data_IF_153540685849
#
_entry.id   IF_153540685849
#
_cell.length_a   1.000
_cell.length_b   1.000
_cell.length_c   1.000
_cell.angle_alpha   90.00
_cell.angle_beta   90.00
_cell.angle_gamma   90.00
#
_symmetry.space_group_name_H-M   'P 1'
#
loop_
_entity.id
_entity.type
_entity.pdbx_description
1 polymer ?
#
# COMPACT_ATOMS: atom_id res chain seq x y z
N UNK A 1 2.75 -0.62 -23.35
CA UNK A 1 3.87 -1.95 -23.46
C UNK A 1 2.45 -2.81 -22.94
N UNK A 2 2.09 -4.28 -23.25
CA UNK A 2 1.42 -5.19 -22.79
C UNK A 2 1.58 -5.71 -21.31
N UNK A 3 0.58 -6.56 -20.87
CA UNK A 3 1.16 -7.00 -19.76
C UNK A 3 1.73 -8.12 -19.36
N UNK A 4 1.63 -9.04 -20.49
CA UNK A 4 2.76 -9.83 -20.79
C UNK A 4 4.01 -9.44 -21.54
N UNK A 5 4.23 -7.86 -21.87
CA UNK A 5 5.63 -7.87 -22.04
C UNK A 5 6.11 -7.09 -21.14
N UNK A 6 5.31 -6.46 -20.05
CA UNK A 6 5.98 -6.68 -18.47
C UNK A 6 6.12 -7.56 -17.87
N UNK A 7 5.65 -8.74 -17.95
CA UNK A 7 5.95 -9.98 -17.20
C UNK A 7 6.98 -10.67 -17.79
N UNK A 8 7.22 -10.60 -19.14
CA UNK A 8 8.44 -11.38 -19.36
C UNK A 8 10.05 -10.32 -19.16
N UNK A 9 9.64 -8.67 -18.97
CA UNK A 9 10.45 -7.56 -18.69
C UNK A 9 11.17 -7.71 -17.03
N UNK A 10 9.82 -8.30 -16.61
CA UNK A 10 10.37 -8.55 -15.02
C UNK A 10 10.97 -9.91 -14.91
N UNK A 11 10.94 -10.76 -15.55
CA UNK A 11 10.86 -12.20 -15.51
C UNK A 11 9.86 -12.95 -14.92
N UNK A 12 8.46 -12.14 -14.58
CA UNK A 12 7.67 -12.40 -13.85
C UNK A 12 6.72 -13.64 -14.63
N UNK A 13 6.77 -13.99 -16.45
CA UNK A 13 5.70 -15.10 -17.13
C UNK A 13 6.14 -16.39 -16.44
N UNK A 14 4.71 -16.24 -16.09
CA UNK A 14 4.43 -18.26 -15.75
C UNK A 14 4.97 -18.64 -17.04
N UNK A 15 5.89 -19.89 -16.71
CA UNK A 15 6.62 -21.07 -17.56
C UNK A 15 5.56 -22.07 -17.19
N UNK A 16 4.66 -22.74 -18.69
CA UNK A 16 3.82 -23.40 -18.75
C UNK A 16 4.81 -24.76 -18.68
N UNK A 17 4.09 -25.74 -17.48
CA UNK A 17 4.78 -26.90 -17.29
C UNK A 17 4.87 -28.03 -18.32
N UNK A 18 5.60 -28.23 -19.13
CA UNK A 18 5.59 -29.31 -20.05
C UNK A 18 5.90 -30.57 -18.95
N UNK A 19 4.83 -31.55 -19.58
CA UNK A 19 4.97 -33.22 -19.20
C UNK A 19 6.72 -33.97 -19.50
N UNK A 20 6.76 -34.45 -18.05
CA UNK A 20 8.67 -34.41 -18.38
C UNK A 20 8.71 -35.55 -18.88
N UNK A 21 9.73 -35.41 -19.74
CA UNK A 21 10.95 -36.66 -20.14
C UNK A 21 12.23 -36.62 -19.76
N UNK A 22 12.90 -37.48 -19.30
CA UNK A 22 14.30 -37.07 -19.18
C UNK A 22 14.98 -37.72 -20.42
N UNK A 23 16.21 -38.30 -20.50
CA UNK A 23 17.31 -37.04 -20.21
C UNK A 23 18.62 -37.33 -21.39
N UNK A 24 18.83 -35.96 -21.72
CA UNK A 24 20.73 -35.96 -22.48
C UNK A 24 21.23 -34.64 -23.12
N UNK A 25 21.83 -34.17 -22.84
CA UNK A 25 23.06 -34.07 -22.53
C UNK A 25 24.11 -32.89 -22.03
N UNK A 26 25.40 -32.72 -21.62
CA UNK A 26 25.64 -31.75 -20.80
C UNK A 26 26.20 -30.79 -22.31
N UNK A 27 26.76 -28.98 -21.71
CA UNK A 27 27.43 -28.56 -22.78
C UNK A 27 28.86 -28.88 -22.97
N UNK A 28 29.51 -28.22 -23.90
CA UNK A 28 31.09 -28.00 -24.48
C UNK A 28 31.52 -26.43 -24.17
N UNK A 29 32.50 -26.47 -24.02
CA UNK A 29 33.25 -25.28 -22.91
C UNK A 29 34.21 -24.59 -23.98
N UNK A 30 34.30 -23.37 -23.47
CA UNK A 30 34.93 -22.62 -24.50
C UNK A 30 35.38 -21.01 -23.38
N UNK A 31 36.47 -20.34 -22.93
CA UNK A 31 37.30 -19.91 -22.51
C UNK A 31 37.01 -18.32 -22.98
N UNK A 32 37.57 -17.14 -21.97
CA UNK A 32 38.57 -16.43 -22.17
C UNK A 32 37.91 -14.79 -22.19
N UNK A 33 37.56 -13.84 -21.79
CA UNK A 33 38.92 -12.84 -21.70
C UNK A 33 38.50 -11.49 -20.93
N UNK A 34 38.73 -10.92 -19.63
CA UNK A 34 38.78 -9.57 -19.25
C UNK A 34 39.69 -8.96 -20.00
N UNK A 35 39.92 -7.35 -20.04
CA UNK A 35 40.40 -6.81 -19.66
C UNK A 35 40.78 -5.71 -18.62
N UNK A 36 41.71 -5.86 -17.35
CA UNK A 36 41.94 -4.88 -16.53
C UNK A 36 42.84 -4.00 -17.31
N UNK A 37 42.89 -2.60 -16.96
CA UNK A 37 43.55 -1.61 -16.93
C UNK A 37 44.28 -0.73 -15.59
N UNK A 38 45.64 -0.52 -15.15
CA UNK A 38 46.03 -0.31 -14.47
C UNK A 38 47.25 0.93 -15.22
N UNK A 39 47.59 1.97 -15.47
CA UNK A 39 47.96 2.84 -13.88
C UNK A 39 48.54 4.28 -14.92
N UNK A 40 48.19 5.44 -14.38
CA UNK A 40 49.41 6.26 -13.95
C UNK A 40 49.03 7.48 -13.03
N UNK A 41 48.96 7.86 -12.08
CA UNK A 41 50.37 8.60 -11.56
C UNK A 41 50.41 9.89 -11.90
N UNK A 42 50.23 10.95 -10.71
CA UNK A 42 50.92 11.96 -10.88
C UNK A 42 50.68 12.69 -9.51
N UNK A 43 51.57 12.69 -8.47
CA UNK A 43 52.19 12.86 -7.42
C UNK A 43 52.31 14.25 -7.30
N UNK A 44 51.51 15.12 -6.56
CA UNK A 44 52.76 16.60 -5.94
C UNK A 44 52.04 16.35 -4.52
N UNK A 45 52.94 15.71 -3.22
CA UNK A 45 53.16 17.12 -2.14
C UNK A 45 53.31 18.01 -1.84
N UNK A 46 53.90 18.46 -0.32
CA UNK A 46 54.31 19.22 0.16
C UNK A 46 52.86 20.15 0.80
N UNK A 47 52.96 21.04 2.23
CA UNK A 47 53.04 20.79 3.55
C UNK A 47 52.70 21.45 4.35
N UNK A 48 52.25 21.28 5.92
CA UNK A 48 52.40 21.90 6.70
C UNK A 48 53.39 22.77 7.39
N UNK A 49 53.59 23.73 7.86
CA UNK A 49 53.72 23.31 9.21
C UNK A 49 53.26 24.64 10.27
N UNK A 50 53.09 24.35 11.64
CA UNK A 50 53.47 24.97 12.77
C UNK A 50 52.77 26.27 13.22
N UNK A 51 52.61 26.33 14.52
CA UNK A 51 52.13 27.03 16.01
C UNK A 51 52.99 27.84 16.03
N UNK A 52 52.74 28.91 16.48
CA UNK A 52 53.59 29.84 17.16
C UNK A 52 52.81 31.06 18.06
N UNK A 53 52.71 31.51 19.70
CA UNK A 53 52.04 32.39 20.18
C UNK A 53 53.80 33.19 20.49
N UNK A 54 53.84 34.83 20.74
CA UNK A 54 53.52 35.44 21.80
C UNK A 54 53.16 36.85 21.63
N UNK A 55 53.33 37.38 22.75
CA UNK A 55 52.84 38.10 23.41
C UNK A 55 51.99 39.41 24.49
N UNK A 56 51.75 39.05 26.10
CA UNK A 56 51.18 40.10 26.64
C UNK A 56 51.47 41.66 26.00
N UNK A 57 50.01 42.69 26.42
CA UNK A 57 49.68 43.91 26.84
C UNK A 57 48.54 44.34 27.68
N UNK A 58 48.75 44.75 28.84
CA UNK A 58 47.60 45.37 29.39
C UNK A 58 46.17 45.77 29.09
N UNK A 59 45.55 45.73 29.62
CA UNK A 59 44.15 45.87 30.74
C UNK A 59 43.69 47.29 30.00
N UNK A 60 42.45 47.11 29.82
CA UNK A 60 41.31 48.58 29.68
C UNK A 60 39.90 47.74 29.85
N UNK A 61 39.18 48.34 31.34
CA UNK A 61 37.78 48.20 31.42
C UNK A 61 36.56 47.87 30.68
N UNK A 62 36.35 46.99 30.27
CA UNK A 62 34.68 46.75 30.13
C UNK A 62 33.57 46.79 31.18
N UNK A 63 32.69 47.44 31.18
CA UNK A 63 31.59 47.25 32.08
C UNK A 63 31.06 45.78 32.13
N UNK A 64 30.87 45.25 33.49
CA UNK A 64 29.99 43.81 33.27
C UNK A 64 28.50 44.53 33.17
N UNK A 65 27.94 43.84 31.80
CA UNK A 65 26.90 43.11 31.86
C UNK A 65 26.28 42.16 32.19
N UNK A 66 25.78 42.51 33.06
CA UNK A 66 24.49 42.09 34.14
C UNK A 66 23.81 41.53 32.70
N UNK A 67 24.07 40.08 32.62
CA UNK A 67 22.60 39.04 32.21
C UNK A 67 21.29 39.78 32.64
N UNK A 68 20.60 40.00 31.75
CA UNK A 68 18.88 40.59 31.53
C UNK A 68 18.43 38.94 31.86
N UNK A 69 17.90 38.97 33.46
CA UNK A 69 17.17 38.35 33.98
C UNK A 69 16.25 37.78 32.54
N UNK A 70 15.74 36.47 32.02
CA UNK A 70 14.76 36.13 30.40
C UNK A 70 13.68 36.29 31.52
N UNK A 71 12.54 37.59 30.87
CA UNK A 71 11.74 38.08 30.86
C UNK A 71 10.60 36.62 31.17
N UNK A 72 9.61 36.54 32.13
CA UNK A 72 8.63 35.16 32.30
C UNK A 72 8.21 35.43 30.91
N UNK A 73 8.50 33.80 30.30
CA UNK A 73 7.95 33.09 29.00
C UNK A 73 6.56 32.57 29.41
N UNK A 74 5.44 33.69 29.31
CA UNK A 74 4.17 33.17 29.13
C UNK A 74 3.89 32.14 28.33
N UNK A 75 4.17 31.24 28.25
CA UNK A 75 4.04 30.00 27.47
C UNK A 75 2.40 29.88 27.64
N UNK A 76 1.88 30.27 27.14
CA UNK A 76 0.19 29.70 26.78
C UNK A 76 0.19 28.43 26.88
N UNK A 77 -0.62 28.14 27.74
CA UNK A 77 -0.78 26.60 27.65
C UNK A 77 -1.50 25.91 26.18
N UNK A 78 -0.68 24.73 25.60
CA UNK A 78 -0.87 23.91 24.39
C UNK A 78 -2.28 24.18 24.30
N UNK A 79 -3.34 24.45 23.15
CA UNK A 79 -4.87 24.36 22.99
C UNK A 79 -5.17 22.52 22.86
N UNK A 80 -5.85 22.23 23.38
CA UNK A 80 -6.43 20.93 23.72
C UNK A 80 -7.32 20.90 22.06
N UNK A 81 -6.78 20.06 21.14
CA UNK A 81 -7.45 20.15 19.57
C UNK A 81 -7.68 18.47 20.14
N UNK A 82 -8.84 18.59 19.72
CA UNK A 82 -9.95 17.18 19.67
C UNK A 82 -10.27 16.95 18.04
N UNK A 83 -10.37 15.96 17.52
CA UNK A 83 -10.57 15.44 16.19
C UNK A 83 -11.24 13.96 16.50
N UNK A 84 -11.67 13.58 15.87
CA UNK A 84 -12.25 12.30 15.63
C UNK A 84 -11.63 11.81 13.96
N UNK A 85 -11.50 10.12 14.13
CA UNK A 85 -11.97 9.84 12.97
C UNK A 85 -12.77 10.16 12.03
N UNK A 86 -12.46 9.96 10.09
CA UNK A 86 -13.35 10.45 9.33
C UNK A 86 -14.48 9.47 9.03
N UNK A 87 -15.28 9.50 8.10
CA UNK A 87 -16.32 8.33 7.97
C UNK A 87 -15.72 7.31 7.28
N UNK A 88 -16.30 5.77 7.64
CA UNK A 88 -15.98 4.83 6.95
C UNK A 88 -15.99 5.03 5.68
N UNK A 89 -15.22 4.05 4.62
CA UNK A 89 -15.44 3.82 3.27
C UNK A 89 -16.76 3.15 2.82
N UNK A 90 -17.23 3.64 1.78
CA UNK A 90 -18.43 2.97 0.91
C UNK A 90 -18.36 1.71 0.54
N UNK A 91 -18.75 0.78 0.73
CA UNK A 91 -18.14 -0.89 0.13
C UNK A 91 -18.72 -1.06 -1.22
N UNK A 92 -17.72 -1.57 -2.13
CA UNK A 92 -18.59 -2.06 -3.47
C UNK A 92 -19.27 -3.25 -2.85
N UNK A 93 -20.25 -3.56 -4.18
CA UNK A 93 -21.06 -4.58 -4.52
C UNK A 93 -20.39 -5.69 -4.46
N UNK A 94 -20.61 -7.03 -3.49
CA UNK A 94 -20.39 -7.92 -4.41
C UNK A 94 -20.32 -8.48 -5.90
N UNK A 95 -19.36 -9.06 -6.54
CA UNK A 95 -19.30 -9.82 -8.11
C UNK A 95 -18.02 -9.09 -8.37
N UNK A 96 -17.96 -9.04 -9.69
CA UNK A 96 -17.01 -8.28 -10.60
C UNK A 96 -16.77 -7.25 -11.10
N UNK A 97 -16.05 -6.38 -10.31
CA UNK A 97 -15.60 -4.83 -11.17
C UNK A 97 -14.33 -4.81 -11.74
N UNK A 98 -14.35 -3.52 -12.34
CA UNK A 98 -12.83 -2.89 -12.74
C UNK A 98 -12.77 -1.61 -11.78
N UNK A 99 -11.32 -1.72 -11.46
CA UNK A 99 -11.01 -0.79 -10.28
C UNK A 99 -9.33 -0.15 -10.48
N UNK A 100 -9.19 0.57 -9.65
CA UNK A 100 -8.07 1.30 -9.54
C UNK A 100 -7.19 0.70 -8.28
N UNK A 101 -5.96 1.02 -7.92
CA UNK A 101 -5.48 0.57 -6.92
C UNK A 101 -4.70 1.91 -6.51
N UNK A 102 -4.95 2.33 -5.60
CA UNK A 102 -4.64 3.65 -4.96
C UNK A 102 -3.15 2.85 -4.08
N UNK A 103 -3.24 2.64 -3.32
CA UNK A 103 -1.90 1.73 -2.98
C UNK A 103 -2.13 0.17 -2.18
N UNK A 104 -0.58 0.15 -2.25
CA UNK A 104 -0.17 -1.32 -1.29
C UNK A 104 0.18 -1.06 0.10
N UNK A 105 0.08 -1.40 1.23
CA UNK A 105 0.27 -1.73 2.29
C UNK A 105 1.27 -2.53 2.83
N UNK A 106 2.43 -2.30 3.75
CA UNK A 106 3.67 -3.80 3.80
C UNK A 106 3.27 -4.64 4.18
N UNK A 107 1.85 -4.61 4.76
CA UNK A 107 1.59 -5.46 5.49
C UNK A 107 0.61 -6.53 4.05
N UNK A 108 0.64 -5.58 2.81
CA UNK A 108 0.06 -6.57 1.68
C UNK A 108 -1.71 -6.08 1.46
N UNK A 109 -2.11 -5.46 2.11
CA UNK A 109 -3.49 -4.77 2.02
C UNK A 109 -3.63 -4.04 0.92
N UNK A 110 -4.50 -4.21 0.49
CA UNK A 110 -4.32 -3.48 -1.32
C UNK A 110 -5.06 -2.21 -1.26
N UNK A 111 -5.32 -0.80 -1.52
CA UNK A 111 -6.28 -0.17 -1.24
C UNK A 111 -6.52 -0.10 -2.54
N UNK A 112 -8.12 0.39 -2.74
CA UNK A 112 -8.68 0.49 -4.26
C UNK A 112 -9.99 1.71 -4.06
N UNK A 113 -10.02 2.14 -5.64
CA UNK A 113 -10.57 3.31 -5.64
C UNK A 113 -11.52 3.06 -6.50
N UNK A 114 -12.67 3.48 -7.05
CA UNK A 114 -13.64 3.35 -8.07
C UNK A 114 -13.13 4.71 -8.72
N UNK A 115 -13.42 4.73 -9.86
CA UNK A 115 -13.13 5.74 -10.63
C UNK A 115 -14.04 7.18 -10.54
N UNK A 116 -15.20 7.59 -9.82
CA UNK A 116 -15.81 8.02 -9.50
C UNK A 116 -15.13 8.56 -7.80
N UNK A 117 -14.91 7.70 -6.74
CA UNK A 117 -14.06 8.52 -6.01
C UNK A 117 -12.72 8.97 -6.03
N UNK A 118 -11.74 8.32 -7.40
CA UNK A 118 -10.89 9.30 -8.20
C UNK A 118 -11.33 10.38 -8.40
N UNK A 119 -12.19 10.74 -9.08
CA UNK A 119 -12.83 12.41 -9.73
C UNK A 119 -13.21 12.98 -8.53
N UNK A 120 -13.91 12.47 -6.99
CA UNK A 120 -13.88 12.60 -5.45
C UNK A 120 -13.06 13.15 -5.40
N UNK A 121 -11.70 12.72 -5.33
CA UNK A 121 -10.70 13.23 -4.46
C UNK A 121 -9.90 14.03 -5.05
N UNK A 122 -9.94 14.31 -6.70
CA UNK A 122 -9.31 15.97 -7.25
C UNK A 122 -9.92 17.14 -6.93
N UNK A 123 -11.52 16.27 -6.54
CA UNK A 123 -12.48 17.82 -5.68
C UNK A 123 -12.39 17.76 -4.82
N UNK A 124 -11.89 17.10 -3.56
CA UNK A 124 -11.23 17.18 -2.42
C UNK A 124 -10.53 17.60 -2.42
N UNK A 125 -9.22 17.64 -2.62
CA UNK A 125 -8.06 18.64 -2.62
C UNK A 125 -8.35 19.41 -2.66
N UNK A 126 -9.11 20.11 -3.57
CA UNK A 126 -9.39 21.63 -4.18
C UNK A 126 -10.06 22.15 -3.04
N UNK A 127 -10.77 21.58 -2.93
CA UNK A 127 -11.94 22.30 -1.24
C UNK A 127 -11.05 22.05 0.08
N UNK A 128 -10.20 21.06 0.28
CA UNK A 128 -9.30 21.25 1.51
C UNK A 128 -8.30 22.77 1.04
N UNK A 129 -7.44 22.69 -0.19
CA UNK A 129 -6.65 23.80 -0.49
C UNK A 129 -7.12 24.93 -0.59
N UNK A 130 -8.63 25.16 -0.81
CA UNK A 130 -9.52 26.15 -0.48
C UNK A 130 -9.59 26.98 1.11
N UNK A 131 -10.09 25.89 1.85
CA UNK A 131 -10.44 25.77 3.87
C UNK A 131 -8.71 26.03 3.55
N UNK A 132 -7.97 25.73 3.66
CA UNK A 132 -6.68 25.83 4.52
C UNK A 132 -5.94 27.50 3.97
N UNK A 133 -6.73 28.27 2.83
CA UNK A 133 -6.11 29.15 2.66
C UNK A 133 -6.65 30.77 3.66
N UNK A 134 -7.90 30.22 4.06
CA UNK A 134 -8.41 31.28 5.15
C UNK A 134 -8.42 30.85 6.68
N UNK A 135 -7.70 29.87 6.91
CA UNK A 135 -7.51 29.46 8.30
C UNK A 135 -6.43 29.93 8.90
N UNK A 136 -5.97 30.19 9.95
CA UNK A 136 -5.37 30.49 10.79
C UNK A 136 -4.16 29.74 10.93
N UNK A 137 -2.76 30.22 11.15
CA UNK A 137 -1.79 29.40 12.16
C UNK A 137 -2.21 28.53 12.25
N UNK A 138 -1.71 27.15 13.14
CA UNK A 138 -2.18 26.48 14.08
C UNK A 138 -1.06 26.92 15.22
N UNK A 139 -2.60 27.23 16.18
CA UNK A 139 -1.38 27.20 17.93
C UNK A 139 -0.93 26.11 18.25
N UNK A 140 0.53 26.33 19.30
CA UNK A 140 0.64 25.21 20.32
C UNK A 140 -0.42 23.90 20.46
N UNK A 141 -0.56 23.33 20.12
CA UNK A 141 -1.58 21.97 20.65
C UNK A 141 -1.27 20.78 20.89
N UNK A 142 -1.86 19.82 21.90
CA UNK A 142 -1.54 18.52 22.07
C UNK A 142 -1.86 17.72 21.10
N UNK A 143 -0.70 16.91 20.63
CA UNK A 143 -1.12 15.89 19.68
C UNK A 143 -2.51 14.40 20.57
N UNK A 144 -2.54 14.13 22.05
CA UNK A 144 -3.04 13.24 22.57
C UNK A 144 -4.96 12.77 22.42
N UNK A 145 -5.27 13.70 21.11
CA UNK A 145 -6.68 13.36 21.29
C UNK A 145 -6.59 14.36 19.45
N UNK A 146 -5.70 14.24 18.60
CA UNK A 146 -5.76 14.15 17.17
C UNK A 146 -5.77 13.07 16.37
N UNK A 147 -7.23 12.48 15.91
CA UNK A 147 -7.67 11.25 15.43
C UNK A 147 -6.98 11.47 13.87
N UNK A 148 -8.34 12.60 13.21
CA UNK A 148 -8.65 13.16 11.56
C UNK A 148 -7.29 14.15 11.46
N UNK A 149 -6.94 14.81 10.57
CA UNK A 149 -6.21 15.94 10.22
C UNK A 149 -6.42 16.19 8.59
N UNK A 150 -5.64 17.21 8.76
CA UNK A 150 -5.53 17.68 7.11
C UNK A 150 -3.98 17.37 6.94
N UNK A 151 -3.20 16.86 5.87
CA UNK A 151 -1.29 16.51 5.58
C UNK A 151 -1.47 17.51 4.25
N UNK A 152 -0.30 17.89 3.99
CA UNK A 152 0.35 18.24 2.88
C UNK A 152 1.23 16.95 2.20
N UNK A 153 1.01 16.43 1.11
CA UNK A 153 1.89 15.74 0.51
C UNK A 153 2.79 16.14 -0.64
N UNK A 154 3.68 15.05 -0.75
CA UNK A 154 5.31 15.58 -1.58
C UNK A 154 4.90 16.36 -2.87
N UNK A 155 3.36 16.54 -3.40
CA UNK A 155 3.17 17.43 -4.70
C UNK A 155 2.60 18.61 -3.96
N UNK A 156 2.74 19.08 -2.69
CA UNK A 156 2.25 19.95 -2.29
C UNK A 156 0.85 20.26 -2.33
N UNK A 157 0.02 19.19 -2.49
CA UNK A 157 -1.44 19.42 -2.49
C UNK A 157 -1.75 18.97 -1.01
N UNK A 158 -2.72 19.04 -0.75
CA UNK A 158 -3.16 19.07 1.27
C UNK A 158 -4.60 17.91 0.89
N UNK A 159 -4.05 16.83 1.58
CA UNK A 159 -4.95 16.09 1.74
C UNK A 159 -5.65 15.04 3.32
N UNK A 160 -6.45 14.73 3.12
CA UNK A 160 -7.85 14.10 4.55
C UNK A 160 -6.55 13.19 4.87
N UNK A 161 -5.46 13.54 6.22
CA UNK A 161 -4.86 12.56 7.11
C UNK A 161 -5.57 11.73 8.46
N UNK A 162 -5.11 10.53 8.59
CA UNK A 162 -5.04 9.82 10.20
C UNK A 162 -4.13 9.42 10.68
N UNK A 163 -4.02 10.07 11.58
CA UNK A 163 -2.98 9.65 12.98
C UNK A 163 -2.66 8.71 13.10
N UNK A 164 -1.73 7.58 12.90
CA UNK A 164 -1.09 6.68 13.71
C UNK A 164 -0.81 6.34 14.56
N UNK A 165 0.59 7.47 14.46
CA UNK A 165 1.67 7.02 15.94
C UNK A 165 2.32 8.35 15.93
N UNK A 166 2.96 8.35 17.02
CA UNK A 166 3.50 10.34 16.91
C UNK A 166 4.92 9.72 17.34
N UNK A 167 6.04 10.13 16.54
CA UNK A 167 6.96 9.52 16.35
C UNK A 167 8.22 10.81 16.76
N UNK A 168 8.29 11.55 17.69
CA UNK A 168 8.68 12.36 18.31
C UNK A 168 8.28 13.67 17.19
N UNK A 169 9.36 14.12 16.95
CA UNK A 169 9.54 15.45 14.99
C UNK A 169 9.12 15.03 14.05
N UNK A 170 8.11 13.86 14.27
CA UNK A 170 7.75 12.82 12.98
C UNK A 170 6.43 11.95 13.59
N UNK A 171 5.95 11.95 12.46
CA UNK A 171 3.91 11.42 12.76
C UNK A 171 3.63 10.47 11.45
N UNK A 172 3.45 9.16 12.00
CA UNK A 172 2.99 8.52 11.03
C UNK A 172 1.62 8.34 10.71
N UNK A 173 1.27 8.95 9.49
CA UNK A 173 0.21 8.95 9.02
C UNK A 173 -0.38 8.17 7.85
N UNK A 174 -1.79 8.03 8.14
CA UNK A 174 -2.90 7.74 6.45
C UNK A 174 -3.44 8.40 6.03
N UNK A 175 -2.80 8.54 4.18
CA UNK A 175 -3.67 9.33 3.43
C UNK A 175 -5.11 8.65 3.13
N UNK A 176 -6.03 9.04 4.20
CA UNK A 176 -7.18 7.87 4.02
C UNK A 176 -8.17 7.27 2.86
N UNK A 177 -7.99 8.40 1.91
CA UNK A 177 -8.40 9.08 0.69
C UNK A 177 -7.66 7.91 -0.59
N UNK A 178 -6.29 7.96 0.14
CA UNK A 178 -5.45 7.02 -0.69
C UNK A 178 -5.07 5.79 -0.15
N UNK A 179 -5.04 5.12 1.04
CA UNK A 179 -4.54 4.42 1.87
C UNK A 179 -3.14 3.81 2.12
N UNK A 180 -2.32 5.28 1.50
CA UNK A 180 -0.83 5.83 1.82
C UNK A 180 -0.61 6.04 2.90
N UNK A 181 0.44 4.89 3.85
CA UNK A 181 1.16 5.63 4.86
C UNK A 181 2.25 5.86 4.92
N UNK A 182 2.23 7.24 5.79
CA UNK A 182 4.06 7.88 5.55
C UNK A 182 4.19 7.90 6.73
N UNK A 183 5.60 8.25 7.01
CA UNK A 183 6.34 9.13 8.74
C UNK A 183 6.62 10.37 7.97
N UNK A 184 6.26 11.80 8.48
CA UNK A 184 6.31 12.66 7.81
C UNK A 184 6.75 13.73 9.09
N UNK A 185 7.18 14.85 9.27
CA UNK A 185 7.66 15.82 9.82
C UNK A 185 5.77 16.13 10.35
N UNK A 186 6.14 16.75 11.86
CA UNK A 186 5.12 17.44 12.54
C UNK A 186 4.45 18.75 11.26
N UNK A 187 5.39 19.28 11.47
CA UNK A 187 5.31 20.52 10.62
C UNK A 187 4.40 20.09 9.53
N UNK A 188 4.15 19.36 8.67
CA UNK A 188 3.72 18.54 7.60
C UNK A 188 1.67 18.21 8.07
N UNK A 189 1.51 18.66 8.74
CA UNK A 189 0.01 18.57 9.27
C UNK A 189 -0.61 19.30 9.78
N UNK A 190 -1.68 19.81 9.73
CA UNK A 190 -2.87 20.76 10.01
C UNK A 190 -3.60 19.58 10.78
N UNK A 191 -3.87 20.11 11.99
CA UNK A 191 -4.50 19.09 13.29
C UNK A 191 -6.04 19.89 13.22
N UNK A 192 -6.60 19.92 12.49
CA UNK A 192 -8.26 20.09 11.86
C UNK A 192 -9.05 18.83 10.88
N UNK A 193 -10.18 18.91 11.24
CA UNK A 193 -10.79 17.79 10.87
C UNK A 193 -11.80 18.37 9.74
N UNK A 194 -11.03 18.71 7.83
CA UNK A 194 -11.32 19.07 7.17
C UNK A 194 -12.39 18.05 5.97
N UNK A 195 -13.67 18.36 5.63
CA UNK A 195 -14.51 17.84 4.80
C UNK A 195 -14.99 16.61 5.24
N UNK A 196 -15.66 16.65 6.48
CA UNK A 196 -15.89 15.36 7.73
C UNK A 196 -16.87 15.07 6.92
N UNK A 197 -17.86 15.12 6.29
CA UNK A 197 -19.13 14.66 5.96
C UNK A 197 -18.72 13.56 4.51
N UNK A 198 -17.56 13.87 4.09
CA UNK A 198 -17.06 12.97 3.10
C UNK A 198 -16.82 11.72 3.40
N UNK A 199 -17.27 10.49 3.17
CA UNK A 199 -16.68 8.85 3.16
C UNK A 199 -15.03 9.06 2.88
N UNK A 200 -14.38 7.90 3.31
CA UNK A 200 -12.77 7.01 3.00
C UNK A 200 -13.73 6.65 1.00
N UNK A 201 -12.19 7.96 0.88
CA UNK A 201 -12.52 7.48 -1.05
C UNK A 201 -12.03 5.97 -1.51
N UNK A 202 -10.96 5.37 -0.14
CA UNK A 202 -10.03 3.93 -0.44
C UNK A 202 -10.80 2.78 -0.13
N UNK A 203 -11.19 2.24 -0.46
CA UNK A 203 -10.95 0.74 0.71
C UNK A 203 -10.53 -0.59 0.66
N UNK A 204 -9.66 -0.33 2.02
CA UNK A 204 -8.99 -1.92 2.04
C UNK A 204 -9.11 -3.21 1.75
N UNK A 205 -8.63 -3.95 0.82
CA UNK A 205 -8.94 -5.58 0.45
C UNK A 205 -7.93 -6.40 1.16
N UNK A 206 -7.90 -7.65 1.08
CA UNK A 206 -6.98 -8.51 1.20
C UNK A 206 -7.50 -9.99 0.12
N UNK A 207 -6.55 -10.91 -0.56
CA UNK A 207 -6.15 -11.47 -1.38
C UNK A 207 -6.90 -12.67 -0.40
N UNK A 208 -7.75 -13.29 -1.10
CA UNK A 208 -8.50 -14.70 -0.81
C UNK A 208 -7.81 -15.71 -0.96
N UNK A 209 -7.83 -16.82 -0.02
CA UNK A 209 -7.19 -17.95 -0.06
C UNK A 209 -5.58 -18.35 -0.23
N UNK A 210 -4.92 -16.99 0.20
CA UNK A 210 -3.69 -16.96 0.20
C UNK A 210 -2.72 -16.47 1.33
N UNK A 211 -1.51 -17.65 1.89
CA UNK A 211 -0.84 -16.88 3.29
C UNK A 211 0.65 -16.11 2.41
N UNK A 212 1.20 -15.38 3.09
CA UNK A 212 3.09 -15.10 2.84
C UNK A 212 3.47 -16.14 2.84
N UNK A 213 4.35 -15.69 2.64
CA UNK A 213 5.78 -16.84 2.64
C UNK A 213 6.20 -16.75 3.87
N UNK A 214 5.89 -16.97 5.09
CA UNK A 214 6.21 -17.03 6.59
C UNK A 214 5.05 -15.87 7.27
N UNK A 215 5.45 -15.68 8.10
CA UNK A 215 4.56 -15.10 9.34
C UNK A 215 3.76 -13.53 9.03
N UNK A 216 4.51 -12.66 8.05
CA UNK A 216 4.44 -11.42 7.19
C UNK A 216 4.75 -11.68 5.44
N UNK A 217 3.83 -10.51 5.56
CA UNK A 217 4.69 -10.22 3.70
C UNK A 217 5.91 -9.82 3.55
N UNK A 218 6.73 -10.70 2.65
CA UNK A 218 7.93 -10.34 2.68
C UNK A 218 8.16 -8.78 1.85
N UNK A 219 8.87 -7.86 1.60
CA UNK A 219 9.48 -7.18 1.00
C UNK A 219 9.46 -7.15 -0.22
N UNK A 220 10.23 -8.12 -1.11
CA UNK A 220 10.07 -8.84 -1.99
C UNK A 220 8.94 -9.19 -2.53
N UNK A 221 8.02 -9.54 -2.02
CA UNK A 221 6.26 -9.89 -2.52
C UNK A 221 5.55 -8.62 -2.31
N UNK A 222 5.67 -7.93 -1.60
CA UNK A 222 5.07 -6.61 -1.46
C UNK A 222 5.96 -5.47 -2.71
N UNK A 223 7.12 -5.81 -2.92
CA UNK A 223 7.27 -5.06 -3.96
C UNK A 223 6.72 -5.36 -5.34
N UNK A 224 6.53 -6.70 -6.04
CA UNK A 224 5.78 -7.32 -6.52
C UNK A 224 4.53 -7.01 -6.56
N UNK A 225 3.95 -6.86 -5.36
CA UNK A 225 2.26 -6.71 -5.61
C UNK A 225 2.15 -4.88 -6.36
N UNK A 226 2.90 -4.34 -5.65
CA UNK A 226 3.35 -2.60 -6.57
C UNK A 226 3.26 -2.93 -7.64
N UNK A 227 4.10 -3.32 -8.06
CA UNK A 227 4.57 -3.40 -9.51
C UNK A 227 3.56 -3.97 -10.40
N UNK A 228 3.40 -4.70 -10.32
CA UNK A 228 2.28 -5.40 -11.07
C UNK A 228 0.56 -4.73 -10.53
N UNK A 229 0.16 -4.10 -9.41
CA UNK A 229 -0.77 -3.36 -9.42
C UNK A 229 -0.96 -2.16 -9.63
N UNK A 230 0.29 -1.20 -9.03
CA UNK A 230 -0.27 0.15 -8.79
C UNK A 230 -0.35 0.70 -10.35
N UNK A 231 -0.99 2.21 -10.38
CA UNK A 231 -0.99 2.60 -12.12
C UNK A 231 -1.86 2.03 -13.34
N UNK A 232 -2.94 1.27 -12.80
CA UNK A 232 -3.11 0.21 -13.51
C UNK A 232 -5.22 -0.51 -13.04
N UNK A 233 -5.78 -0.16 -14.06
CA UNK A 233 -7.21 -0.77 -13.77
C UNK A 233 -7.01 -2.09 -13.42
N UNK A 234 -7.43 -2.79 -12.29
CA UNK A 234 -7.44 -3.93 -12.57
C UNK A 234 -8.90 -4.85 -12.13
N UNK A 235 -9.20 -6.12 -12.68
CA UNK A 235 -10.25 -6.67 -12.51
C UNK A 235 -10.16 -7.40 -11.52
N UNK A 236 -11.45 -7.08 -9.97
CA UNK A 236 -11.25 -7.93 -8.95
C UNK A 236 -12.94 -8.39 -9.00
N UNK A 237 -12.92 -9.39 -7.95
CA UNK A 237 -13.95 -10.02 -7.66
C UNK A 237 -14.28 -9.98 -6.14
N UNK A 238 -14.95 -8.93 -5.78
CA UNK A 238 -15.51 -8.85 -4.39
C UNK A 238 -16.69 -9.86 -3.87
N UNK A 239 -15.62 -10.89 -3.21
CA UNK A 239 -16.29 -12.15 -2.58
C UNK A 239 -17.26 -11.91 -1.40
N UNK A 240 -16.59 -11.33 0.02
CA UNK A 240 -16.97 -11.40 1.63
C UNK A 240 -16.63 -9.43 1.88
N UNK A 241 -17.89 -9.41 2.49
CA UNK A 241 -17.87 -7.40 2.76
C UNK A 241 -17.39 -7.79 4.67
N UNK A 242 -16.81 -7.11 5.23
CA UNK A 242 -16.45 -7.24 6.39
C UNK A 242 -17.46 -6.68 6.94
N UNK A 243 -17.68 -6.73 8.55
CA UNK A 243 -18.56 -6.40 9.81
C UNK A 243 -18.41 -5.02 9.54
N UNK A 244 -16.98 -4.52 9.92
CA UNK A 244 -16.44 -3.15 10.39
C UNK A 244 -16.26 -2.89 8.85
N UNK A 245 -17.03 -1.45 8.07
CA UNK A 245 -16.49 -1.13 6.67
C UNK A 245 -15.11 -0.25 6.45
N UNK A 246 -13.94 -0.40 7.56
CA UNK A 246 -13.05 0.28 7.36
C UNK A 246 -11.86 -1.16 7.67
N UNK A 247 -12.40 -2.30 7.47
CA UNK A 247 -11.85 -3.43 7.85
C UNK A 247 -11.44 -4.19 6.31
N UNK A 248 -10.42 -4.60 5.84
CA UNK A 248 -10.31 -5.38 4.84
C UNK A 248 -11.16 -6.16 4.30
N UNK A 249 -11.79 -5.80 3.12
CA UNK A 249 -12.77 -7.00 2.00
C UNK A 249 -12.17 -8.27 1.45
N UNK A 250 -12.48 -9.29 1.38
CA UNK A 250 -11.85 -10.27 0.32
C UNK A 250 -12.29 -10.25 -0.88
N UNK A 251 -11.28 -9.97 -1.36
CA UNK A 251 -10.89 -10.31 -3.09
C UNK A 251 -10.44 -11.14 -3.92
N UNK A 252 -10.48 -11.19 -5.34
CA UNK A 252 -9.63 -11.89 -5.95
C UNK A 252 -9.49 -11.25 -6.90
N UNK A 253 -8.20 -10.94 -7.06
CA UNK A 253 -7.44 -9.48 -8.08
C UNK A 253 -6.84 -10.17 -9.81
N UNK A 254 -7.41 -9.89 -10.42
CA UNK A 254 -6.69 -10.50 -12.06
C UNK A 254 -6.37 -9.21 -12.57
N UNK A 255 -5.33 -9.94 -13.21
CA UNK A 255 -5.04 -8.66 -14.09
C UNK A 255 -4.42 -9.62 -15.83
N UNK A 256 -5.63 -9.13 -16.12
CA UNK A 256 -5.57 -9.86 -18.34
C UNK A 256 -6.07 -11.21 -17.96
N UNK A 257 -7.26 -11.29 -16.92
CA UNK A 257 -7.03 -12.86 -16.98
C UNK A 257 -6.35 -13.44 -15.85
N UNK A 258 -5.47 -13.13 -15.76
CA UNK A 258 -4.48 -13.69 -14.59
C UNK A 258 -4.90 -13.70 -13.17
N UNK A 259 -4.94 -14.37 -12.18
CA UNK A 259 -5.00 -14.38 -10.94
C UNK A 259 -3.62 -14.05 -10.29
N UNK A 260 -4.06 -12.77 -9.31
CA UNK A 260 -2.80 -12.40 -8.65
C UNK A 260 -1.81 -13.38 -7.69
N UNK A 261 -3.03 -14.13 -7.05
CA UNK A 261 -2.82 -15.14 -6.23
C UNK A 261 -1.78 -16.26 -6.56
N UNK A 262 -2.43 -16.74 -7.88
CA UNK A 262 -1.36 -17.66 -8.27
C UNK A 262 -0.30 -17.04 -8.66
N UNK A 263 -0.16 -15.73 -9.72
CA UNK A 263 1.06 -15.11 -9.53
C UNK A 263 2.38 -15.43 -8.42
N UNK A 264 1.61 -14.98 -7.21
CA UNK A 264 2.47 -14.71 -5.76
C UNK A 264 3.05 -16.07 -5.65
N UNK A 265 2.04 -17.12 -5.77
CA UNK A 265 2.15 -18.55 -5.29
C UNK A 265 2.98 -19.08 -6.56
N UNK A 266 2.75 -18.28 -7.23
CA UNK A 266 4.58 -19.09 -8.41
C UNK A 266 5.45 -18.84 -7.80
N UNK A 267 6.14 -17.46 -7.66
CA UNK A 267 7.15 -16.78 -7.54
C UNK A 267 7.27 -16.78 -6.01
N UNK A 268 6.82 -18.13 -5.47
CA UNK A 268 6.81 -18.50 -3.96
C UNK A 268 6.94 -17.42 -2.83
N UNK A 269 6.13 -16.53 -3.68
CA UNK A 269 5.89 -15.50 -2.51
C UNK A 269 4.62 -15.61 -1.34
N UNK A 270 3.61 -16.39 -1.65
CA UNK A 270 2.78 -17.24 -1.26
C UNK A 270 2.20 -18.20 -1.21
N UNK A 271 2.08 -18.75 -0.07
CA UNK A 271 0.80 -20.28 -0.83
C UNK A 271 -0.47 -20.49 -0.24
N UNK A 272 -1.27 -21.04 -1.13
CA UNK A 272 -2.52 -21.66 -1.06
C UNK A 272 -3.33 -21.74 0.32
N UNK A 273 -4.23 -21.11 0.51
CA UNK A 273 -4.74 -21.74 2.16
C UNK A 273 -5.22 -23.04 2.06
N UNK A 274 -5.13 -24.18 2.14
CA UNK A 274 -6.04 -25.35 2.00
C UNK A 274 -6.82 -25.34 3.28
N UNK A 275 -6.99 -24.75 4.43
CA UNK A 275 -7.98 -24.65 5.09
C UNK A 275 -9.30 -24.15 4.02
N UNK A 276 -9.54 -23.27 2.98
CA UNK A 276 -10.44 -22.75 2.66
C UNK A 276 -10.81 -23.26 0.89
N UNK A 277 -10.14 -24.59 0.93
CA UNK A 277 -10.12 -25.34 -0.41
C UNK A 277 -11.00 -26.33 -0.07
N UNK A 278 -11.23 -26.94 1.28
CA UNK A 278 -12.28 -27.82 1.66
C UNK A 278 -13.41 -27.86 1.65
N UNK A 279 -14.03 -26.72 1.63
CA UNK A 279 -15.25 -26.13 1.79
C UNK A 279 -16.34 -26.31 0.72
N UNK A 280 -15.69 -26.71 -0.51
CA UNK A 280 -16.42 -26.94 -1.93
C UNK A 280 -16.19 -27.80 -2.92
N UNK A 281 -16.56 -28.62 -1.78
CA UNK A 281 -17.22 -30.24 -2.41
C UNK A 281 -18.33 -30.84 -1.99
N UNK A 282 -19.43 -30.36 -2.07
CA UNK A 282 -20.70 -30.87 -2.05
C UNK A 282 -20.66 -32.02 -3.20
N UNK A 283 -20.62 -33.38 -2.67
CA UNK A 283 -20.48 -34.03 -3.33
C UNK A 283 -22.06 -34.24 -3.86
N UNK A 284 -22.24 -34.22 -4.84
CA UNK A 284 -23.16 -33.94 -5.80
C UNK A 284 -23.86 -35.47 -5.51
N UNK A 285 -24.77 -36.16 -5.36
CA UNK A 285 -25.28 -37.67 -5.50
C UNK A 285 -26.44 -37.63 -6.60
N UNK A 286 -25.51 -38.15 -7.68
CA UNK A 286 -26.96 -38.63 -8.80
C UNK A 286 -28.08 -38.78 -8.70
N UNK A 287 -29.55 -37.72 -8.89
CA UNK A 287 -31.23 -37.93 -8.80
C UNK A 287 -31.00 -39.81 -9.17
N UNK A 288 -31.80 -40.39 -8.39
CA UNK A 288 -31.85 -42.09 -8.14
C UNK A 288 -32.55 -41.91 -9.68
N UNK A 289 -32.73 -43.50 -10.25
CA UNK A 289 -33.42 -43.34 -11.76
C UNK A 289 -35.25 -43.60 -11.13
N UNK A 290 -35.87 -42.75 -11.98
CA UNK A 290 -37.44 -42.40 -12.08
C UNK A 290 -37.48 -44.11 -13.03
N UNK A 291 -37.70 -44.87 -11.98
CA UNK A 291 -38.87 -46.08 -12.86
C UNK A 291 -39.83 -45.53 -13.66
N UNK A 292 -40.08 -45.54 -14.71
CA UNK A 292 -41.24 -46.23 -15.66
C UNK A 292 -42.00 -47.07 -15.19
N UNK A 293 -43.13 -47.37 -14.16
CA UNK A 293 -44.32 -48.54 -14.81
C UNK A 293 -45.19 -48.07 -15.43
N UNK A 294 -44.66 -48.63 -17.19
CA UNK A 294 -45.61 -48.99 -18.07
C UNK A 294 -45.98 -49.84 -18.31
N UNK A 295 -47.01 -50.55 -17.52
CA UNK A 295 -47.56 -51.97 -17.72
C UNK A 295 -48.36 -52.07 -19.09
N UNK A 296 -47.47 -52.96 -19.83
CA UNK A 296 -48.05 -53.56 -21.15
C UNK A 296 -49.58 -54.60 -20.58
N UNK A 297 -50.31 -54.22 -20.85
CA UNK A 297 -51.72 -55.06 -20.75
C UNK A 297 -52.32 -55.74 -22.39
N UNK A 298 -51.83 -56.16 -22.67
CA UNK A 298 -51.89 -57.13 -23.72
C UNK A 298 -53.61 -57.65 -23.85
N UNK A 299 -54.64 -57.40 -24.19
CA UNK A 299 -55.69 -57.91 -24.25
C UNK A 299 -56.88 -57.25 -25.17
N UNK A 300 -57.36 -57.84 -26.26
CA UNK A 300 -58.53 -57.04 -27.05
C UNK A 300 -58.24 -57.13 -28.47
N UNK A 301 -58.55 -58.56 -29.62
CA UNK A 301 -58.82 -58.66 -30.75
C UNK A 301 -60.24 -58.21 -30.74
N UNK A 302 -61.03 -57.52 -31.71
CA UNK A 302 -60.95 -58.00 -33.19
C UNK A 302 -61.09 -56.77 -34.27
N UNK A 303 -61.51 -57.31 -35.43
CA UNK A 303 -61.24 -56.23 -36.56
C UNK A 303 -63.12 -56.23 -37.07
N UNK A 304 -63.24 -55.30 -37.74
CA UNK A 304 -64.74 -55.05 -38.56
C UNK A 304 -64.03 -53.79 -39.71
#
# INVERSE_FOLDING_TARGET
MSFADFLLSEGLALRDKKPRAAPNKKPEDTDAKTPVCKTQNDRKEESSPDVHLPPTYSSSLIPSLVPAEPAPQFTMPPEKVVTTLYQPPELPCLGHVRISVSAVGDDGVIYIMTQDAEHQLEQLKEKIQQSLKTLPTPKPYTWKSVQGCAVIGPDMSWYRGQLLELLGGHVKVQYVDLGLVECIPVVHVYPMLLCADVPQLCVPCQLLGIKPAGEKWQPDAVALIKNVLLHRSVAIQVVELPADPRAPLMVHVFLDGMSLSRILCHHEHASMDQTLSVSKEVKAEPPAPVLDDWDMNTKGLTPE
#
